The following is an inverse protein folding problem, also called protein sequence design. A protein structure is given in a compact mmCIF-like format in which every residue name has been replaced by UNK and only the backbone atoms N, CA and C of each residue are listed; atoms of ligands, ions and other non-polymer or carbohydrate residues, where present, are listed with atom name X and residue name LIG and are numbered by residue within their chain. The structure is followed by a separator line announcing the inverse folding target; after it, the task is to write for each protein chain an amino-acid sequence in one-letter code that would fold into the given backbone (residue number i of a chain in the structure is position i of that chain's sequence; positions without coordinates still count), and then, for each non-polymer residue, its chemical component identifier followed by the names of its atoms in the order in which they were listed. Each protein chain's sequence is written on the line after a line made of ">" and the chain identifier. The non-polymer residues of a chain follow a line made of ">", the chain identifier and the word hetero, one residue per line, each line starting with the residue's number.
data_IF_965375924124
#
_entry.id   IF_965375924124
#
_cell.length_a   1.000
_cell.length_b   1.000
_cell.length_c   1.000
_cell.angle_alpha   90.00
_cell.angle_beta   90.00
_cell.angle_gamma   90.00
#
_symmetry.space_group_name_H-M   'P 1'
#
loop_
_entity.id
_entity.type
_entity.pdbx_description
1 polymer ?
#
# COMPACT_ATOMS: atom_id res chain seq x y z
N UNK A 1 10.22 -16.62 7.98
CA UNK A 1 10.56 -15.84 7.21
C UNK A 1 11.46 -15.19 6.03
N UNK A 2 11.26 -15.43 4.63
CA UNK A 2 12.27 -15.65 3.56
C UNK A 2 13.32 -14.62 4.07
N UNK A 3 13.40 -13.44 4.62
CA UNK A 3 14.10 -12.20 4.98
C UNK A 3 14.89 -12.12 5.92
N UNK A 4 14.27 -13.23 7.00
CA UNK A 4 14.80 -12.87 8.40
C UNK A 4 14.48 -11.68 9.16
N UNK A 5 13.56 -11.00 8.21
CA UNK A 5 13.37 -9.49 9.31
C UNK A 5 12.18 -9.84 10.24
N UNK A 6 12.17 -9.03 11.45
CA UNK A 6 10.99 -9.12 12.37
C UNK A 6 9.56 -8.48 11.98
N UNK A 7 8.83 -9.61 12.44
CA UNK A 7 7.64 -8.80 12.23
C UNK A 7 7.01 -8.02 13.17
N UNK A 8 5.58 -7.30 12.63
CA UNK A 8 5.07 -6.37 13.12
C UNK A 8 5.30 -4.56 12.89
N UNK A 9 4.55 -4.23 14.04
CA UNK A 9 5.11 -2.40 13.88
C UNK A 9 6.59 -2.07 14.22
N UNK A 10 7.35 -2.58 13.08
CA UNK A 10 9.07 -2.16 13.61
C UNK A 10 9.51 -0.83 12.80
N UNK A 11 10.64 -0.22 12.99
CA UNK A 11 11.12 1.25 12.63
C UNK A 11 11.48 0.58 10.76
N UNK A 12 12.26 -0.21 11.19
CA UNK A 12 12.68 -0.66 9.27
C UNK A 12 12.18 -2.00 9.08
N UNK A 13 10.75 -1.52 8.01
CA UNK A 13 10.34 -2.76 7.72
C UNK A 13 10.08 -3.07 6.16
N UNK A 14 10.41 -1.77 5.78
CA UNK A 14 11.11 -2.36 4.26
C UNK A 14 12.40 -3.09 4.30
N UNK A 15 12.45 -3.73 2.96
CA UNK A 15 13.83 -4.68 2.65
C UNK A 15 14.57 -4.32 1.62
N UNK A 16 14.23 -3.15 1.69
CA UNK A 16 15.22 -2.77 0.03
C UNK A 16 15.88 -1.13 0.69
N UNK A 17 15.09 -0.71 1.76
CA UNK A 17 16.04 0.62 2.20
C UNK A 17 15.61 0.67 3.52
N UNK A 18 16.09 1.95 4.49
CA UNK A 18 16.04 2.48 5.43
C UNK A 18 15.27 2.79 5.70
N UNK A 19 13.91 2.87 5.09
CA UNK A 19 12.76 3.62 5.36
C UNK A 19 12.04 3.41 6.97
N UNK A 20 12.58 4.82 7.60
CA UNK A 20 12.05 4.54 8.61
C UNK A 20 10.29 4.50 9.09
N UNK A 21 9.65 3.56 9.34
CA UNK A 21 8.16 4.14 9.74
C UNK A 21 7.54 4.76 10.86
N UNK A 22 8.87 5.08 11.97
CA UNK A 22 7.91 5.92 12.94
C UNK A 22 8.19 7.60 12.47
N UNK A 23 9.38 7.70 11.28
CA UNK A 23 9.41 9.45 10.52
C UNK A 23 8.59 9.99 10.15
N UNK A 24 7.21 10.00 10.39
CA UNK A 24 5.60 10.61 10.16
C UNK A 24 6.13 12.11 9.13
N UNK A 25 6.76 12.69 9.42
CA UNK A 25 7.19 14.31 8.98
C UNK A 25 7.86 13.99 7.44
N UNK A 26 8.89 12.92 7.77
CA UNK A 26 9.79 12.77 6.23
C UNK A 26 8.77 11.88 5.03
N UNK A 27 8.09 10.95 5.75
CA UNK A 27 7.42 10.12 4.81
C UNK A 27 7.09 10.46 3.35
N UNK A 28 6.63 11.45 3.57
CA UNK A 28 5.86 11.91 2.21
C UNK A 28 7.43 13.30 1.38
N UNK A 29 7.94 13.86 2.39
CA UNK A 29 9.12 14.67 1.23
C UNK A 29 10.16 13.87 1.29
N UNK A 30 10.93 12.84 1.56
CA UNK A 30 11.94 11.83 1.48
C UNK A 30 11.52 10.68 0.37
N UNK A 31 12.30 10.96 -0.91
CA UNK A 31 12.15 10.27 -2.16
C UNK A 31 12.82 9.11 -2.14
N UNK A 32 14.43 9.01 -1.57
CA UNK A 32 15.30 8.41 -1.46
C UNK A 32 15.70 8.30 -0.29
N UNK A 33 15.01 6.76 0.45
CA UNK A 33 16.15 6.17 1.25
C UNK A 33 17.39 5.52 1.16
N UNK A 34 17.84 5.60 2.14
CA UNK A 34 19.08 4.93 2.08
C UNK A 34 18.92 3.57 1.49
N UNK A 35 20.02 2.63 1.09
CA UNK A 35 19.65 1.45 0.75
C UNK A 35 19.99 0.65 2.05
N UNK A 36 19.37 -0.69 1.87
CA UNK A 36 19.81 -1.67 3.38
C UNK A 36 19.98 -2.89 2.77
N UNK A 37 21.22 -2.94 4.03
CA UNK A 37 21.61 -4.04 3.76
C UNK A 37 21.11 -5.28 4.68
N UNK A 38 21.13 -6.19 5.27
CA UNK A 38 20.57 -7.03 5.85
C UNK A 38 21.62 -8.50 7.00
N UNK A 39 21.92 -7.03 7.84
CA UNK A 39 23.03 -7.76 8.82
C UNK A 39 22.25 -8.12 9.88
N UNK A 40 22.18 -9.34 10.19
CA UNK A 40 21.66 -10.04 11.36
C UNK A 40 22.00 -8.90 12.29
N UNK A 41 20.85 -9.01 13.63
CA UNK A 41 21.42 -8.07 14.94
C UNK A 41 21.02 -6.75 14.32
N UNK A 42 21.33 -6.24 13.45
CA UNK A 42 20.98 -4.86 12.89
C UNK A 42 19.38 -4.51 12.57
N UNK A 43 19.21 -3.54 13.00
CA UNK A 43 17.68 -2.43 12.22
C UNK A 43 16.21 -3.32 12.04
N UNK A 44 16.27 -4.87 13.23
CA UNK A 44 15.10 -5.24 12.68
C UNK A 44 15.48 -6.63 12.02
N UNK A 45 16.57 -7.14 11.92
CA UNK A 45 16.77 -8.05 11.03
C UNK A 45 17.43 -9.48 12.08
N UNK A 46 16.65 -10.41 12.21
CA UNK A 46 16.39 -11.18 13.53
C UNK A 46 17.94 -12.53 12.90
N UNK A 47 17.14 -13.06 11.37
CA UNK A 47 17.85 -14.43 11.17
C UNK A 47 18.52 -13.73 9.52
N UNK A 48 19.30 -15.26 9.18
CA UNK A 48 19.68 -14.71 7.83
C UNK A 48 18.67 -14.63 6.46
N UNK A 49 18.92 -14.23 5.48
CA UNK A 49 18.41 -14.21 4.82
C UNK A 49 18.08 -15.12 3.59
N UNK A 50 17.43 -15.56 3.56
CA UNK A 50 17.45 -17.24 2.44
C UNK A 50 17.22 -16.82 1.10
N UNK A 51 16.77 -15.49 0.63
CA UNK A 51 16.48 -15.27 -0.58
C UNK A 51 17.66 -13.60 -0.78
N UNK A 52 18.06 -13.37 -1.93
CA UNK A 52 19.10 -11.90 -1.66
C UNK A 52 17.86 -11.28 -2.20
N UNK A 53 17.69 -10.14 -1.45
CA UNK A 53 16.22 -8.74 -1.82
C UNK A 53 15.76 -8.22 -3.10
N UNK A 54 16.95 -8.29 -3.47
CA UNK A 54 16.45 -7.92 -4.90
C UNK A 54 15.90 -8.87 -5.68
N UNK A 55 16.08 -10.08 -5.60
CA UNK A 55 14.86 -11.35 -6.13
C UNK A 55 14.09 -11.46 -5.91
N UNK A 56 13.64 -11.06 -4.55
CA UNK A 56 11.97 -11.12 -4.11
C UNK A 56 10.97 -10.17 -4.72
N UNK A 57 10.07 -10.98 -5.03
CA UNK A 57 9.05 -10.17 -5.86
C UNK A 57 7.62 -9.87 -5.19
N UNK A 58 7.31 -8.54 -5.32
CA UNK A 58 5.81 -8.23 -4.85
C UNK A 58 4.87 -8.63 -5.49
N UNK A 59 3.99 -9.11 -5.35
CA UNK A 59 2.59 -9.81 -6.21
C UNK A 59 1.86 -8.37 -6.05
N UNK A 60 1.09 -8.22 -6.95
CA UNK A 60 0.52 -6.99 -7.35
C UNK A 60 -1.08 -6.91 -6.21
N UNK A 61 -1.38 -8.49 -5.86
CA UNK A 61 -2.01 -8.30 -4.76
C UNK A 61 -1.65 -7.88 -3.57
N UNK A 62 -0.52 -7.97 -2.82
CA UNK A 62 -0.12 -7.34 -1.65
C UNK A 62 -0.14 -5.82 -1.62
N UNK A 63 0.62 -5.61 -2.66
CA UNK A 63 0.43 -3.40 -2.86
C UNK A 63 -0.72 -3.02 -2.89
N UNK A 64 -1.93 -4.21 -3.78
CA UNK A 64 -3.67 -4.04 -4.00
C UNK A 64 -3.78 -3.71 -1.94
N UNK A 65 -3.69 -4.65 -1.38
CA UNK A 65 -4.43 -4.98 -0.01
C UNK A 65 -3.77 -3.69 1.09
N UNK A 66 -2.45 -3.56 0.69
CA UNK A 66 -1.67 -2.29 1.65
C UNK A 66 -2.17 -1.01 0.75
N UNK A 67 -2.53 -0.96 -0.25
CA UNK A 67 -3.10 0.66 -0.84
C UNK A 67 -4.51 0.73 0.18
N UNK A 68 -5.46 -0.73 0.07
CA UNK A 68 -6.45 -0.15 0.51
C UNK A 68 -6.58 -0.13 2.05
N UNK A 69 -5.83 -0.86 2.86
CA UNK A 69 -5.90 -0.59 4.36
C UNK A 69 -5.48 0.39 4.28
N UNK A 70 -4.35 1.46 3.38
CA UNK A 70 -4.69 2.96 3.96
C UNK A 70 -5.45 3.57 3.76
N UNK A 71 -6.43 3.32 2.89
CA UNK A 71 -7.77 4.23 2.27
C UNK A 71 -8.73 3.77 3.35
N UNK A 72 -8.52 2.96 3.83
CA UNK A 72 -9.75 2.41 4.86
C UNK A 72 -9.35 3.04 6.08
N UNK A 73 -8.07 2.93 6.68
CA UNK A 73 -7.26 3.31 8.09
C UNK A 73 -7.43 4.83 7.93
N UNK A 74 -7.49 5.99 6.99
CA UNK A 74 -7.93 7.13 6.71
C UNK A 74 -9.28 7.79 6.60
N UNK A 75 -10.08 6.70 6.85
CA UNK A 75 -11.91 7.08 7.01
C UNK A 75 -11.96 7.43 8.47
N UNK A 76 -13.11 8.49 8.44
CA UNK A 76 -13.45 8.87 9.94
C UNK A 76 -14.24 7.80 10.44
N UNK A 77 -14.23 6.83 11.22
CA UNK A 77 -15.15 5.90 11.86
C UNK A 77 -16.26 6.22 11.99
N UNK A 78 -17.00 7.54 12.25
CA UNK A 78 -18.52 8.08 12.07
C UNK A 78 -18.77 8.72 10.78
N UNK A 79 -17.86 8.69 9.48
CA UNK A 79 -18.53 9.15 8.79
C UNK A 79 -18.91 8.02 7.89
N UNK A 80 -19.92 8.60 7.00
CA UNK A 80 -20.65 7.65 6.19
C UNK A 80 -20.33 6.53 4.73
N UNK A 81 -18.79 6.92 5.06
CA UNK A 81 -18.43 6.11 4.02
C UNK A 81 -17.44 4.42 4.65
N UNK A 82 -17.64 4.88 6.10
CA UNK A 82 -17.03 3.79 7.01
C UNK A 82 -18.31 3.10 7.56
N UNK A 83 -19.30 3.69 7.71
CA UNK A 83 -20.68 3.01 8.12
C UNK A 83 -21.07 2.08 7.22
N UNK A 84 -21.13 2.58 5.44
CA UNK A 84 -21.23 1.82 4.87
C UNK A 84 -20.40 0.74 4.30
N UNK A 85 -19.16 0.71 4.33
CA UNK A 85 -18.47 -0.71 4.84
C UNK A 85 -19.00 -1.57 5.90
N UNK A 86 -19.23 -1.19 6.69
CA UNK A 86 -19.76 -2.09 7.75
C UNK A 86 -21.10 -2.93 7.11
N UNK A 87 -22.25 -1.69 6.76
CA UNK A 87 -23.54 -2.58 6.17
C UNK A 87 -23.12 -3.06 4.90
N UNK A 88 -22.10 -2.72 4.12
CA UNK A 88 -21.59 -3.56 2.80
C UNK A 88 -21.25 -5.15 3.18
N UNK A 89 -20.76 -5.47 4.33
CA UNK A 89 -19.45 -6.57 4.88
C UNK A 89 -20.19 -6.98 5.95
N UNK A 90 -21.33 -7.50 6.14
CA UNK A 90 -21.58 -8.16 7.36
C UNK A 90 -20.84 -9.00 7.96
N UNK A 91 -20.35 -10.17 7.47
CA UNK A 91 -19.61 -10.46 7.81
C UNK A 91 -17.98 -10.65 8.20
N UNK A 92 -17.87 -9.37 7.76
CA UNK A 92 -16.50 -8.79 8.60
C UNK A 92 -16.87 -7.84 9.94
N UNK A 93 -16.13 -8.20 10.52
CA UNK A 93 -16.12 -7.90 12.03
C UNK A 93 -15.68 -6.34 11.85
N UNK A 94 -16.17 -4.90 12.72
CA UNK A 94 -15.47 -3.67 12.42
C UNK A 94 -14.55 -3.73 13.20
N UNK A 95 -13.64 -3.93 13.79
CA UNK A 95 -12.23 -4.48 13.60
C UNK A 95 -11.62 -4.81 12.87
N UNK A 96 -11.80 -5.70 11.92
CA UNK A 96 -11.20 -6.12 10.62
C UNK A 96 -11.07 -4.78 9.87
N UNK A 97 -12.40 -4.18 9.61
CA UNK A 97 -12.85 -3.04 8.70
C UNK A 97 -11.34 -2.10 9.16
N UNK A 98 -11.64 -1.97 10.63
CA UNK A 98 -10.74 -0.39 10.76
C UNK A 98 -9.47 -0.58 10.69
N UNK A 99 -8.60 -2.04 10.69
CA UNK A 99 -7.37 -2.72 10.30
C UNK A 99 -7.09 -2.80 8.67
N UNK A 100 -8.24 -2.23 7.77
CA UNK A 100 -8.14 -2.31 7.10
C UNK A 100 -8.09 -4.34 6.14
N UNK A 101 -8.64 -4.61 6.57
CA UNK A 101 -8.25 -6.32 6.27
C UNK A 101 -9.08 -6.44 5.11
N UNK A 102 -8.80 -6.28 3.72
CA UNK A 102 -9.98 -7.24 3.11
C UNK A 102 -9.15 -7.96 1.85
N UNK A 103 -9.77 -8.98 1.42
CA UNK A 103 -9.48 -9.60 0.51
C UNK A 103 -9.73 -9.58 -1.35
N UNK A 104 -8.62 -10.26 -1.74
CA UNK A 104 -8.86 -9.40 -3.54
C UNK A 104 -10.00 -9.35 -4.05
N UNK A 105 -11.92 -10.09 -3.60
CA UNK A 105 -12.57 -10.15 -3.80
C UNK A 105 -13.30 -9.49 -3.51
N UNK A 106 -13.02 -8.45 -2.00
CA UNK A 106 -13.94 -7.76 -1.20
C UNK A 106 -13.70 -6.65 -2.37
N UNK A 107 -12.58 -5.74 -2.42
CA UNK A 107 -11.83 -5.05 -3.26
C UNK A 107 -12.45 -4.98 -4.44
N UNK A 108 -12.47 -5.97 -5.44
CA UNK A 108 -13.31 -5.80 -6.52
C UNK A 108 -14.74 -5.72 -6.45
N UNK A 109 -15.65 -5.92 -5.49
CA UNK A 109 -17.10 -5.64 -5.11
C UNK A 109 -17.40 -4.59 -5.07
N UNK A 110 -15.96 -3.68 -4.30
CA UNK A 110 -16.32 -2.25 -3.72
C UNK A 110 -15.93 -1.72 -4.65
N UNK A 111 -14.64 -1.90 -6.25
CA UNK A 111 -14.80 -1.14 -6.76
C UNK A 111 -15.64 -0.94 -8.05
N UNK A 112 -16.53 -1.99 -8.45
CA UNK A 112 -17.75 -1.72 -8.90
C UNK A 112 -19.15 -1.41 -8.32
N UNK A 113 -18.70 -1.15 -6.86
CA UNK A 113 -20.06 -0.51 -6.05
C UNK A 113 -20.31 1.25 -6.56
N UNK A 114 -20.96 1.79 -7.53
CA UNK A 114 -21.67 2.95 -7.19
C UNK A 114 -22.07 3.86 -6.44
N UNK A 115 -22.42 2.99 -5.35
CA UNK A 115 -23.44 3.40 -4.39
C UNK A 115 -22.29 3.87 -3.13
N UNK A 116 -21.31 3.23 -3.32
CA UNK A 116 -20.01 3.43 -2.18
C UNK A 116 -19.59 4.69 -2.09
N UNK A 117 -19.26 5.03 -4.29
CA UNK A 117 -19.11 6.40 -4.12
C UNK A 117 -19.58 7.42 -3.74
N UNK A 118 -20.94 7.04 -3.92
CA UNK A 118 -22.18 8.34 -2.94
C UNK A 118 -22.01 8.79 -1.67
N UNK A 119 -21.09 7.81 -0.79
CA UNK A 119 -21.02 7.76 0.57
C UNK A 119 -19.77 8.60 1.21
N UNK A 120 -19.34 8.73 0.01
CA UNK A 120 -18.03 9.54 -0.14
C UNK A 120 -17.69 10.82 0.01
N UNK A 121 -17.28 12.10 1.10
CA UNK A 121 -17.35 13.48 1.02
C UNK A 121 -15.92 13.62 -0.36
N UNK A 122 -15.54 14.55 -0.56
CA UNK A 122 -15.17 15.21 -1.80
C UNK A 122 -13.55 14.76 -1.85
N UNK A 123 -13.13 14.92 -0.88
CA UNK A 123 -11.67 14.11 -0.63
C UNK A 123 -11.39 12.65 -0.66
N UNK A 124 -12.13 11.97 0.23
CA UNK A 124 -12.25 11.14 0.20
C UNK A 124 -12.32 10.21 -1.36
N UNK A 125 -13.47 10.61 -2.28
CA UNK A 125 -13.79 10.32 -3.66
C UNK A 125 -12.39 10.56 -4.29
N UNK A 126 -12.13 11.92 -4.64
CA UNK A 126 -10.68 11.58 -5.09
C UNK A 126 -9.82 10.39 -4.90
N UNK A 127 -9.58 10.38 -3.43
CA UNK A 127 -8.49 8.95 -2.97
C UNK A 127 -8.90 7.94 -3.62
N UNK A 128 -10.37 7.37 -3.41
CA UNK A 128 -11.13 6.46 -3.93
C UNK A 128 -10.72 6.29 -5.48
N UNK A 129 -10.99 7.35 -6.39
CA UNK A 129 -10.53 7.52 -7.89
C UNK A 129 -9.29 7.06 -8.54
N UNK A 130 -8.08 7.91 -7.18
CA UNK A 130 -6.74 7.80 -7.65
C UNK A 130 -6.18 6.42 -6.96
N UNK A 131 -6.98 5.72 -6.15
CA UNK A 131 -6.72 4.14 -5.82
C UNK A 131 -7.11 3.67 -6.98
N UNK A 132 -8.30 3.67 -7.58
CA UNK A 132 -8.96 3.04 -8.74
C UNK A 132 -7.46 3.04 -10.09
N UNK A 133 -7.47 4.23 -10.07
CA UNK A 133 -6.29 4.43 -11.22
C UNK A 133 -5.43 3.77 -10.88
N UNK A 134 -4.87 3.38 -9.79
CA UNK A 134 -3.77 2.81 -9.99
C UNK A 134 -3.61 1.03 -9.55
N UNK A 135 -4.82 0.73 -9.14
CA UNK A 135 -5.51 -0.51 -9.39
C UNK A 135 -5.47 -0.77 -11.00
N UNK A 136 -6.35 -0.24 -11.57
CA UNK A 136 -6.30 -0.60 -13.24
C UNK A 136 -5.31 -0.18 -14.21
N UNK A 137 -4.61 0.68 -13.98
CA UNK A 137 -3.61 1.38 -14.85
C UNK A 137 -1.87 0.96 -14.62
N UNK A 138 -1.80 0.43 -13.58
CA UNK A 138 -0.59 -0.16 -12.75
C UNK A 138 -0.25 -1.42 -12.49
N UNK A 139 -1.24 -1.50 -11.50
CA UNK A 139 -1.49 -3.34 -10.89
C UNK A 139 -2.30 -3.97 -11.66
N UNK A 140 -2.79 -3.67 -12.98
CA UNK A 140 -4.02 -4.03 -13.81
C UNK A 140 -2.90 -5.19 -14.85
N UNK A 141 -3.82 -5.63 -15.83
CA UNK A 141 -2.82 -6.48 -16.89
C UNK A 141 -2.63 -5.53 -17.63
N UNK A 142 -2.85 -4.68 -18.20
CA UNK A 142 -2.25 -3.25 -18.79
C UNK A 142 -1.81 -2.38 -18.28
N UNK A 143 -0.79 -1.53 -18.71
CA UNK A 143 -0.02 -0.68 -17.91
C UNK A 143 0.23 0.05 -18.50
N UNK A 144 -0.44 1.16 -18.32
CA UNK A 144 -0.11 2.78 -18.72
C UNK A 144 1.15 3.13 -18.88
N UNK A 145 1.65 3.74 -19.66
CA UNK A 145 3.20 4.71 -19.81
C UNK A 145 3.21 5.61 -18.88
N UNK A 146 2.11 6.34 -18.72
CA UNK A 146 2.35 7.05 -17.30
C UNK A 146 2.22 6.69 -15.98
N UNK A 147 2.22 5.63 -15.69
CA UNK A 147 1.49 4.99 -13.98
C UNK A 147 2.83 5.68 -13.08
N UNK A 148 3.69 6.05 -13.35
CA UNK A 148 4.71 6.67 -12.76
C UNK A 148 3.83 8.21 -11.67
N UNK A 149 3.12 8.89 -13.01
CA UNK A 149 2.29 9.83 -12.52
C UNK A 149 1.28 9.46 -12.15
N UNK A 150 0.62 8.75 -12.08
CA UNK A 150 -0.45 7.68 -11.96
C UNK A 150 -0.62 7.87 -10.21
N UNK A 151 0.76 6.79 -9.91
CA UNK A 151 1.52 6.73 -8.76
C UNK A 151 1.55 7.89 -7.75
N UNK A 152 2.09 8.69 -8.54
CA UNK A 152 2.98 9.66 -7.45
C UNK A 152 1.66 10.50 -7.10
N UNK A 153 0.70 11.43 -8.20
CA UNK A 153 -1.28 11.56 -7.64
C UNK A 153 -1.60 10.83 -6.65
N UNK A 154 -1.91 9.55 -6.74
CA UNK A 154 -2.67 8.95 -5.68
C UNK A 154 -1.84 8.77 -4.45
N UNK A 155 0.20 9.55 -4.04
CA UNK A 155 0.44 9.65 -3.53
C UNK A 155 -0.08 10.93 -2.33
N UNK A 156 0.10 11.77 -2.97
CA UNK A 156 -0.63 13.31 -2.59
C UNK A 156 -1.84 13.19 -2.19
N UNK A 157 -3.06 12.43 -2.61
CA UNK A 157 -4.07 12.51 -2.47
C UNK A 157 -4.18 11.47 -1.23
N UNK A 158 -3.50 10.62 -0.99
CA UNK A 158 -3.42 10.23 0.27
C UNK A 158 -2.85 10.48 1.57
N UNK A 159 -1.88 11.37 1.72
CA UNK A 159 -1.11 12.53 2.08
C UNK A 159 -2.05 13.37 2.58
N UNK A 160 -3.20 13.92 1.93
CA UNK A 160 -3.83 14.85 2.14
C UNK A 160 -5.20 14.24 3.15
N UNK A 161 -5.43 12.98 2.96
CA UNK A 161 -6.67 12.70 3.20
C UNK A 161 -5.86 11.87 5.02
N UNK A 162 -4.55 12.14 5.22
CA UNK A 162 -3.98 11.74 6.32
C UNK A 162 -3.71 10.71 6.54
N UNK A 163 -3.20 9.29 4.86
CA UNK A 163 -3.45 7.94 5.52
C UNK A 163 -1.58 8.05 5.67
N UNK A 164 -1.43 7.19 6.48
CA UNK A 164 0.10 6.90 6.73
C UNK A 164 0.69 6.00 5.54
N UNK A 165 1.84 6.24 5.14
CA UNK A 165 2.14 5.33 4.19
C UNK A 165 3.21 3.93 4.62
N UNK A 166 2.58 2.73 3.68
CA UNK A 166 3.03 1.63 4.39
C UNK A 166 3.97 0.98 3.46
N UNK A 167 5.11 -0.22 4.39
CA UNK A 167 6.48 -0.44 3.92
C UNK A 167 6.24 -1.18 2.07
N UNK A 168 4.78 -1.53 1.95
CA UNK A 168 4.59 -1.92 0.70
C UNK A 168 4.06 -0.57 -0.65
N UNK A 169 4.21 0.70 -0.06
CA UNK A 169 4.11 1.58 -0.80
C UNK A 169 5.40 2.18 -0.98
N UNK A 170 6.15 1.90 0.00
CA UNK A 170 7.53 2.37 -0.27
C UNK A 170 8.20 1.86 -1.04
N UNK A 171 8.43 0.27 -0.91
CA UNK A 171 8.55 -0.50 -1.63
C UNK A 171 8.39 -0.65 -3.45
N UNK A 172 7.09 -0.58 -3.61
CA UNK A 172 6.27 -0.08 -5.01
C UNK A 172 7.35 1.70 -4.99
N UNK A 173 8.16 2.14 -4.90
CA UNK A 173 8.31 3.13 -4.90
C UNK A 173 9.75 3.48 -5.97
N UNK A 174 9.94 4.29 -7.44
CA UNK A 174 11.27 4.28 -7.72
C UNK A 174 12.06 4.99 -7.46
N UNK A 175 13.60 4.24 -7.22
CA UNK A 175 14.36 4.42 -8.40
C UNK A 175 14.83 3.14 -8.89
N UNK A 176 14.77 1.66 -8.01
CA UNK A 176 15.77 0.76 -8.14
C UNK A 176 14.88 -0.83 -8.50
N UNK A 177 13.58 -0.80 -8.69
CA UNK A 177 12.47 -1.81 -9.19
C UNK A 177 11.95 -1.60 -10.58
N UNK A 178 11.93 -0.48 -11.31
CA UNK A 178 11.84 -0.80 -12.33
C UNK A 178 12.39 -1.45 -13.63
N UNK A 179 13.37 -1.48 -13.53
CA UNK A 179 14.55 -2.22 -14.22
C UNK A 179 13.83 -3.61 -14.76
N UNK A 180 13.77 -4.33 -13.93
CA UNK A 180 13.53 -5.84 -13.97
C UNK A 180 12.34 -6.80 -13.06
N UNK A 181 11.77 -5.89 -12.46
CA UNK A 181 10.81 -6.65 -11.29
C UNK A 181 8.98 -6.29 -12.14
N UNK A 182 8.54 -6.01 -13.24
CA UNK A 182 7.87 -5.77 -14.28
C UNK A 182 7.16 -6.21 -15.28
N UNK A 183 8.36 -6.67 -15.65
CA UNK A 183 8.49 -7.80 -17.17
C UNK A 183 7.84 -8.68 -16.79
N UNK A 184 6.50 -9.09 -17.85
CA UNK A 184 6.36 -10.26 -17.67
C UNK A 184 7.53 -11.13 -17.72
N UNK A 185 7.78 -12.64 -18.08
CA UNK A 185 8.27 -12.81 -18.66
C UNK A 185 7.88 -13.21 -19.68
N UNK A 186 8.47 -13.04 -21.02
CA UNK A 186 8.24 -13.10 -22.26
C UNK A 186 8.86 -14.56 -22.61
#
# INVERSE_FOLDING_TARGET
>A
MALGQQSGFTNFPCFLCLWDSRDRTNHWTKKCWPARELKVGEKNVLHETSVPPHKVLLPPLHIKLGLMKQFVKSLPRDGNCFKYLISKFPGLSEAKLEDGVFVGPDIRRLMADSIFVTTMTDPQREGWIAFKEVITKFLGNNKDPNYKQIFKRMLKVFQALGSLMSSKVVSSFPPRLFSRKFRRRE
#
